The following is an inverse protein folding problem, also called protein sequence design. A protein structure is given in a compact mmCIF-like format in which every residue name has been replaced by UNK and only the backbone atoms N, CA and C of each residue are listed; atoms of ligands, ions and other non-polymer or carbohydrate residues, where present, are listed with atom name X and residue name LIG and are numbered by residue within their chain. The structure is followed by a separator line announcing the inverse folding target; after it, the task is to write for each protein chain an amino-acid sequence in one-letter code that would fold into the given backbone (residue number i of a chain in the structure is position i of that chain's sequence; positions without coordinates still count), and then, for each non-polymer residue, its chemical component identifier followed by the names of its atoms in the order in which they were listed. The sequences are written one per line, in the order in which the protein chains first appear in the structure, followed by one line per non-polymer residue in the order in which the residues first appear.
data_IF_369960952657
#
_entry.id   IF_369960952657
#
_cell.length_a   1.000
_cell.length_b   1.000
_cell.length_c   1.000
_cell.angle_alpha   90.00
_cell.angle_beta   90.00
_cell.angle_gamma   90.00
#
_symmetry.space_group_name_H-M   'P 1'
#
loop_
_entity.id
_entity.type
_entity.pdbx_description
1 polymer ?
#
# COMPACT_ATOMS: atom_id res chain seq x y z
N UNK A 1 -0.78 -4.63 -46.53
CA UNK A 1 0.98 -4.61 -46.45
C UNK A 1 1.08 -5.59 -45.51
N UNK A 2 2.62 -6.17 -45.37
CA UNK A 2 2.53 -6.98 -43.98
C UNK A 2 2.99 -6.08 -43.20
N UNK A 3 3.07 -4.90 -43.44
CA UNK A 3 3.61 -4.03 -41.73
C UNK A 3 2.02 -3.75 -41.22
N UNK A 4 0.96 -4.08 -41.85
CA UNK A 4 -0.05 -3.74 -41.32
C UNK A 4 -0.85 -5.30 -40.05
N UNK A 5 -0.64 -6.14 -40.90
CA UNK A 5 -0.41 -7.67 -40.12
C UNK A 5 0.68 -7.21 -38.74
N UNK A 6 1.82 -7.38 -39.07
CA UNK A 6 2.38 -7.44 -37.56
C UNK A 6 2.09 -5.75 -36.77
N UNK A 7 1.79 -4.83 -36.77
CA UNK A 7 0.76 -4.07 -35.97
C UNK A 7 -0.35 -4.55 -34.92
N UNK A 8 -0.76 -5.51 -35.94
CA UNK A 8 -2.10 -6.59 -35.62
C UNK A 8 -1.83 -7.48 -34.73
N UNK A 9 -0.95 -8.11 -34.72
CA UNK A 9 -0.73 -9.08 -34.29
C UNK A 9 0.05 -9.00 -32.98
N UNK A 10 1.41 -7.54 -33.17
CA UNK A 10 1.71 -7.12 -31.82
C UNK A 10 0.57 -6.60 -31.12
N UNK A 11 -1.14 -6.05 -31.48
CA UNK A 11 -1.68 -5.38 -31.07
C UNK A 11 -2.48 -6.26 -30.36
N UNK A 12 -2.34 -7.94 -31.04
CA UNK A 12 -3.11 -9.41 -30.33
C UNK A 12 -2.41 -9.87 -29.55
N UNK A 13 -1.00 -9.44 -29.05
CA UNK A 13 -0.39 -9.63 -28.02
C UNK A 13 -0.92 -10.12 -27.01
N UNK A 14 -0.97 -10.89 -26.71
CA UNK A 14 -2.07 -11.36 -24.69
C UNK A 14 -1.06 -10.53 -24.00
N UNK A 15 -1.20 -9.83 -23.49
CA UNK A 15 -0.17 -9.14 -22.65
C UNK A 15 0.10 -10.09 -21.70
N UNK A 16 0.87 -10.70 -21.26
CA UNK A 16 1.68 -11.90 -20.22
C UNK A 16 0.56 -10.61 -18.67
N UNK A 17 -0.11 -11.19 -18.64
CA UNK A 17 -0.82 -10.49 -16.82
C UNK A 17 0.73 -10.96 -15.81
N UNK A 18 0.84 -9.69 -15.45
CA UNK A 18 1.90 -9.40 -14.20
C UNK A 18 0.72 -9.40 -12.96
N UNK A 19 1.67 -9.67 -12.03
CA UNK A 19 1.32 -9.73 -10.52
C UNK A 19 2.44 -9.13 -9.74
N UNK A 20 2.51 -8.33 -9.47
CA UNK A 20 3.13 -7.63 -8.26
C UNK A 20 3.31 -8.06 -7.02
N UNK A 21 4.67 -8.68 -6.99
CA UNK A 21 4.86 -9.09 -5.79
C UNK A 21 5.10 -8.23 -4.49
N UNK A 22 5.83 -6.90 -5.18
CA UNK A 22 5.60 -5.58 -3.59
C UNK A 22 5.69 -4.42 -4.15
N UNK A 23 4.81 -3.60 -3.59
CA UNK A 23 4.91 -1.94 -4.13
C UNK A 23 4.40 -1.14 -2.85
N UNK A 24 5.32 -0.01 -2.86
CA UNK A 24 4.77 1.21 -1.65
C UNK A 24 3.77 2.33 -2.17
N UNK A 25 3.24 1.55 -2.71
CA UNK A 25 1.71 2.79 -3.24
C UNK A 25 1.60 3.41 -2.34
N UNK A 26 0.80 2.50 -1.29
CA UNK A 26 0.25 3.01 -0.15
C UNK A 26 0.79 4.58 1.08
N UNK A 27 2.13 3.48 1.01
CA UNK A 27 3.13 4.53 1.64
C UNK A 27 3.24 5.71 0.54
N UNK A 28 3.21 5.51 -0.53
CA UNK A 28 3.59 6.76 -1.13
C UNK A 28 1.96 8.15 -1.06
N UNK A 29 1.08 7.48 -1.15
CA UNK A 29 -0.18 8.05 -1.17
C UNK A 29 -0.63 8.45 0.18
N UNK A 30 0.37 8.20 1.19
CA UNK A 30 -0.20 8.17 2.71
C UNK A 30 0.51 9.52 3.28
N UNK A 31 2.68 9.36 2.34
CA UNK A 31 3.19 10.46 2.58
C UNK A 31 2.82 12.04 1.68
N UNK A 32 2.00 11.36 0.93
CA UNK A 32 1.27 12.77 -0.13
C UNK A 32 0.42 13.19 0.61
N UNK A 33 -0.52 12.68 1.64
CA UNK A 33 -1.92 12.75 2.18
C UNK A 33 -2.96 12.93 1.31
N UNK A 34 -2.96 11.93 0.57
CA UNK A 34 -3.89 11.77 -0.79
C UNK A 34 -4.63 10.50 -0.52
N UNK A 35 -5.78 10.51 0.54
CA UNK A 35 -6.48 9.84 1.08
C UNK A 35 -7.42 9.06 0.34
N UNK A 36 -7.79 9.48 -0.67
CA UNK A 36 -8.81 9.04 -1.84
C UNK A 36 -7.67 8.73 -2.62
N UNK A 37 -6.81 8.58 -2.71
CA UNK A 37 -6.05 7.55 -3.58
C UNK A 37 -6.24 8.34 -5.54
N UNK A 38 -6.39 9.91 -5.43
CA UNK A 38 -7.09 10.14 -6.87
C UNK A 38 -5.62 10.63 -7.51
N UNK A 39 -3.90 10.37 -6.71
CA UNK A 39 -2.64 10.35 -7.86
C UNK A 39 -2.80 9.12 -8.73
N UNK A 40 -3.23 7.81 -7.43
CA UNK A 40 -3.57 6.31 -8.43
C UNK A 40 -3.98 6.63 -9.34
N UNK A 41 -5.60 6.88 -9.46
CA UNK A 41 -6.50 6.52 -9.87
C UNK A 41 -6.37 7.84 -11.38
N UNK A 42 -5.94 8.74 -11.27
CA UNK A 42 -5.38 9.65 -12.47
C UNK A 42 -4.23 9.63 -12.95
N UNK A 43 -3.45 9.34 -12.92
CA UNK A 43 -1.79 9.22 -12.90
C UNK A 43 -0.98 9.85 -12.36
N UNK A 44 -0.06 9.48 -11.77
CA UNK A 44 1.17 10.07 -11.17
C UNK A 44 1.94 10.82 -11.91
N UNK A 45 2.61 12.08 -11.48
CA UNK A 45 4.21 12.45 -12.16
C UNK A 45 5.11 11.90 -11.45
N UNK A 46 5.07 11.32 -10.70
CA UNK A 46 6.23 10.73 -9.66
C UNK A 46 5.77 9.26 -9.20
N UNK A 47 6.91 8.13 -9.41
CA UNK A 47 6.68 7.05 -8.80
C UNK A 47 6.66 5.88 -10.20
N UNK A 48 6.09 4.54 -9.57
CA UNK A 48 5.83 3.57 -11.12
C UNK A 48 4.61 3.10 -11.27
N UNK A 49 3.90 3.37 -10.09
CA UNK A 49 2.72 2.31 -10.28
C UNK A 49 1.42 3.54 -10.07
N UNK A 50 0.37 3.49 -10.85
CA UNK A 50 -1.10 4.29 -11.35
C UNK A 50 -1.51 3.24 -12.40
N UNK A 51 -3.06 3.78 -11.77
CA UNK A 51 -3.96 2.94 -12.48
C UNK A 51 -3.52 2.85 -14.29
N UNK A 52 -3.52 4.18 -14.94
CA UNK A 52 -3.50 4.16 -16.52
C UNK A 52 -2.31 3.06 -16.56
N UNK A 53 -0.89 3.32 -16.08
CA UNK A 53 0.24 2.51 -16.20
C UNK A 53 0.15 0.87 -15.87
N UNK A 54 -0.63 0.32 -15.11
CA UNK A 54 -1.47 -0.64 -14.48
C UNK A 54 -2.17 -1.50 -15.37
N UNK A 55 -3.19 -0.41 -16.27
CA UNK A 55 -3.31 -1.17 -17.39
C UNK A 55 -2.73 -1.30 -18.96
N UNK A 56 -1.92 -0.04 -19.00
CA UNK A 56 -1.01 -0.75 -19.59
C UNK A 56 -0.18 -1.22 -20.14
N UNK A 57 0.35 -1.70 -18.68
CA UNK A 57 1.44 -2.79 -18.37
C UNK A 57 1.18 -4.32 -18.34
N UNK A 58 -0.27 -4.19 -18.56
CA UNK A 58 -0.98 -5.87 -18.35
C UNK A 58 -0.97 -6.33 -16.34
N UNK A 59 -0.76 -5.41 -15.36
CA UNK A 59 -1.07 -5.61 -14.15
C UNK A 59 -2.33 -5.92 -14.16
N UNK A 60 -2.68 -7.11 -13.28
CA UNK A 60 -3.54 -8.04 -12.38
C UNK A 60 -3.62 -7.94 -11.41
N UNK A 61 -2.82 -7.72 -10.11
CA UNK A 61 -2.79 -7.49 -9.24
C UNK A 61 -1.69 -7.37 -8.56
N UNK A 62 -1.39 -7.29 -7.39
CA UNK A 62 -0.16 -7.60 -6.36
C UNK A 62 -0.63 -7.28 -4.84
N UNK A 63 0.86 -7.15 -4.20
CA UNK A 63 1.14 -7.05 -2.78
C UNK A 63 1.05 -6.08 -2.29
N UNK A 64 0.25 -4.92 -1.91
CA UNK A 64 0.05 -3.61 -1.70
C UNK A 64 0.83 -3.29 -0.35
N UNK A 65 1.99 -3.07 -0.13
CA UNK A 65 2.89 -2.76 1.09
C UNK A 65 1.84 -1.76 1.66
N UNK A 66 2.29 -2.19 3.05
CA UNK A 66 1.87 -0.92 4.51
C UNK A 66 3.36 -1.23 4.99
N UNK A 67 3.68 -0.15 5.19
CA UNK A 67 5.23 0.34 5.78
C UNK A 67 5.00 1.16 6.61
N UNK A 68 5.61 0.81 7.87
CA UNK A 68 5.31 2.07 8.71
C UNK A 68 6.79 3.02 9.38
N UNK A 69 6.82 4.05 8.40
CA UNK A 69 8.01 4.57 8.52
C UNK A 69 8.27 5.01 9.81
N UNK A 70 9.90 5.45 9.83
CA UNK A 70 10.29 6.11 11.87
C UNK A 70 9.19 7.82 11.40
N UNK A 71 9.05 8.02 12.99
CA UNK A 71 8.53 9.38 13.15
C UNK A 71 8.28 10.61 12.49
N UNK A 72 9.48 10.65 12.19
CA UNK A 72 10.75 12.37 11.47
C UNK A 72 9.83 12.28 9.78
N UNK A 73 9.59 11.36 9.40
CA UNK A 73 9.19 10.96 7.72
C UNK A 73 7.36 11.00 7.92
N UNK A 74 7.08 10.76 8.75
CA UNK A 74 5.44 10.94 8.65
C UNK A 74 5.14 12.49 8.45
N UNK A 75 4.23 12.06 7.77
CA UNK A 75 3.23 13.72 7.03
C UNK A 75 2.68 14.16 7.62
N UNK A 76 3.02 15.69 8.39
CA UNK A 76 2.34 16.70 9.39
C UNK A 76 1.21 16.14 9.50
N UNK A 77 0.37 16.22 8.27
CA UNK A 77 -1.28 16.01 8.10
C UNK A 77 -1.67 14.83 9.26
N UNK A 78 -0.83 13.64 9.19
CA UNK A 78 -1.19 12.54 10.22
C UNK A 78 -1.30 13.13 11.62
N UNK A 79 -0.12 13.95 12.25
CA UNK A 79 0.32 14.40 13.56
C UNK A 79 -1.33 15.47 13.60
N UNK A 80 -2.09 15.96 13.10
CA UNK A 80 -2.98 16.65 13.24
C UNK A 80 -4.27 15.93 13.03
N UNK A 81 -4.50 14.58 12.58
CA UNK A 81 -5.37 13.85 12.75
C UNK A 81 -5.19 13.13 14.24
N UNK A 82 -4.11 12.93 14.00
CA UNK A 82 -3.59 11.94 16.05
C UNK A 82 -3.28 13.39 16.87
N UNK A 83 -3.87 14.26 17.27
CA UNK A 83 -2.70 14.67 18.17
C UNK A 83 -2.32 13.88 19.68
N UNK A 84 -3.14 12.96 19.94
CA UNK A 84 -2.29 12.07 21.41
C UNK A 84 -1.99 11.46 21.13
N UNK A 85 -0.97 11.08 19.74
CA UNK A 85 0.40 10.58 19.32
C UNK A 85 1.33 11.78 19.50
N UNK A 86 1.40 12.99 19.34
CA UNK A 86 1.82 14.11 19.70
C UNK A 86 3.03 14.04 19.96
N UNK A 87 2.88 13.64 21.23
CA UNK A 87 3.62 13.33 22.79
C UNK A 87 4.95 12.29 21.81
N UNK A 88 4.50 11.33 21.75
CA UNK A 88 5.73 10.45 21.05
C UNK A 88 6.64 11.05 19.74
N UNK A 89 6.44 12.23 19.45
CA UNK A 89 6.77 12.86 18.32
C UNK A 89 8.48 13.45 19.02
N UNK A 90 7.67 14.10 20.23
CA UNK A 90 8.72 15.25 21.15
C UNK A 90 9.95 14.00 21.90
N UNK A 91 9.68 12.63 22.36
CA UNK A 91 10.86 12.07 22.25
C UNK A 91 11.83 11.67 21.57
N UNK A 92 11.56 11.23 20.12
CA UNK A 92 12.40 11.08 19.05
C UNK A 92 13.31 12.02 19.01
N UNK A 93 13.60 13.36 19.59
CA UNK A 93 14.18 14.57 19.71
C UNK A 93 15.08 14.64 20.65
N UNK A 94 15.38 13.29 21.80
CA UNK A 94 16.30 12.82 22.80
C UNK A 94 17.73 12.78 21.54
N UNK A 95 18.34 13.43 21.62
CA UNK A 95 19.93 12.98 20.85
C UNK A 95 20.61 11.75 21.86
N UNK A 96 20.23 10.77 20.49
CA UNK A 96 21.24 10.13 21.66
C UNK A 96 22.92 10.04 20.63
N UNK A 97 24.08 9.68 21.15
CA UNK A 97 24.93 9.79 20.96
C UNK A 97 25.32 9.44 19.63
N UNK A 98 26.03 9.92 18.89
CA UNK A 98 26.31 9.66 17.30
C UNK A 98 26.89 8.76 16.69
N UNK A 99 27.48 7.63 17.94
CA UNK A 99 28.06 6.43 17.27
C UNK A 99 27.62 5.02 17.22
N UNK A 100 26.01 5.16 17.31
CA UNK A 100 25.71 3.50 16.76
C UNK A 100 24.91 3.93 15.42
N UNK A 101 25.77 2.71 14.53
CA UNK A 101 25.41 2.41 13.17
C UNK A 101 24.15 1.40 13.30
N UNK A 102 23.37 1.45 14.53
CA UNK A 102 22.28 1.01 14.28
C UNK A 102 21.44 1.39 14.89
N UNK A 103 20.77 3.06 14.94
CA UNK A 103 19.75 4.03 15.30
C UNK A 103 18.94 3.56 14.79
N UNK A 104 17.98 2.28 15.10
CA UNK A 104 16.90 2.15 14.74
C UNK A 104 15.64 2.82 15.73
N UNK A 105 15.93 4.32 15.79
CA UNK A 105 14.37 4.68 16.85
C UNK A 105 13.35 3.33 16.85
N UNK A 106 12.86 3.18 17.75
CA UNK A 106 11.80 1.72 18.26
C UNK A 106 10.77 2.79 17.79
N UNK A 107 9.81 2.59 17.12
CA UNK A 107 8.67 2.64 16.49
C UNK A 107 7.42 2.54 17.85
N UNK A 108 6.82 3.40 18.06
CA UNK A 108 5.77 2.87 18.90
C UNK A 108 4.51 1.90 18.24
N UNK A 109 3.99 1.09 18.66
CA UNK A 109 2.78 0.09 18.46
C UNK A 109 2.14 1.09 18.24
N UNK A 110 0.92 2.41 18.83
CA UNK A 110 0.43 2.88 18.68
C UNK A 110 0.43 3.60 17.40
N UNK A 111 1.71 4.43 17.33
CA UNK A 111 1.86 5.02 16.25
C UNK A 111 1.73 4.42 14.80
N UNK A 112 2.30 3.25 15.14
CA UNK A 112 2.70 2.21 14.09
C UNK A 112 1.29 1.11 13.33
N UNK A 113 0.17 1.22 14.33
CA UNK A 113 -1.50 1.09 14.62
C UNK A 113 -1.57 1.92 13.52
N UNK A 114 -1.80 3.72 14.05
CA UNK A 114 -2.80 4.19 13.62
C UNK A 114 -2.56 4.64 12.03
N UNK A 115 -0.54 4.95 11.50
CA UNK A 115 -0.38 4.51 10.49
C UNK A 115 -1.05 3.75 9.72
N UNK A 116 -1.16 2.24 10.17
CA UNK A 116 -1.22 1.10 9.37
C UNK A 116 -2.95 1.05 8.79
N UNK A 117 -3.72 1.57 10.01
CA UNK A 117 -5.03 1.74 9.40
C UNK A 117 -5.54 2.82 8.16
N UNK A 118 -4.52 4.32 8.39
CA UNK A 118 -4.62 5.21 7.76
C UNK A 118 -4.44 4.32 6.36
N UNK A 119 -3.40 3.99 5.79
CA UNK A 119 -2.84 2.91 4.41
C UNK A 119 -3.66 2.08 4.02
N UNK A 120 -4.48 1.53 5.22
CA UNK A 120 -5.70 0.27 4.60
C UNK A 120 -6.80 0.92 4.56
N UNK A 121 -7.10 2.38 5.08
CA UNK A 121 -8.37 3.44 4.99
C UNK A 121 -8.42 3.89 3.61
N UNK A 122 -6.60 3.83 2.83
CA UNK A 122 -6.68 4.40 1.84
C UNK A 122 -6.91 3.43 0.75
N UNK A 123 -6.52 2.96 0.67
CA UNK A 123 -6.90 0.83 -0.17
C UNK A 123 -7.96 1.04 -0.21
N UNK A 124 -9.34 1.34 0.77
CA UNK A 124 -10.67 0.76 0.45
C UNK A 124 -10.93 1.98 0.45
N UNK A 125 -10.72 3.27 0.28
CA UNK A 125 -11.56 4.20 -0.46
C UNK A 125 -10.80 4.73 -1.63
N UNK A 126 -9.97 3.81 -2.42
CA UNK A 126 -10.24 3.60 -3.38
C UNK A 126 -10.40 2.66 -4.27
N UNK A 127 -10.76 1.74 -3.39
CA UNK A 127 -11.27 0.40 -4.30
C UNK A 127 -12.99 0.81 -3.98
N UNK A 128 -13.20 1.36 -3.02
CA UNK A 128 -14.92 1.35 -2.73
C UNK A 128 -15.68 2.48 -3.81
N UNK A 129 -14.14 3.58 -4.22
CA UNK A 129 -15.17 4.55 -4.70
C UNK A 129 -14.68 4.02 -6.59
N UNK A 130 -14.12 3.17 -6.96
CA UNK A 130 -13.86 2.36 -8.33
C UNK A 130 -14.31 0.47 -8.35
N UNK A 131 -15.34 0.38 -7.81
CA UNK A 131 -15.24 -1.29 -7.89
C UNK A 131 -15.58 -2.10 -9.21
N UNK A 132 -15.50 -0.85 -10.20
CA UNK A 132 -15.47 -1.78 -11.75
C UNK A 132 -14.24 -1.90 -12.13
N UNK A 133 -12.92 -1.43 -11.24
CA UNK A 133 -11.73 -1.17 -11.89
C UNK A 133 -10.98 -2.08 -10.29
N UNK A 134 -11.10 -1.84 -9.15
CA UNK A 134 -9.81 -2.13 -8.53
C UNK A 134 -10.67 -3.56 -7.50
N UNK A 135 -10.49 -3.99 -6.44
CA UNK A 135 -10.91 -5.24 -5.42
C UNK A 135 -9.91 -5.31 -4.54
N UNK A 136 -9.85 -5.09 -3.11
CA UNK A 136 -9.60 -5.75 -2.06
C UNK A 136 -9.65 -7.23 -1.79
N UNK A 137 -8.57 -8.28 -1.99
CA UNK A 137 -8.75 -10.00 -2.44
C UNK A 137 -8.58 -10.34 -1.13
N UNK A 138 -9.50 -11.27 -0.35
CA UNK A 138 -8.97 -11.58 0.41
C UNK A 138 -8.87 -12.89 1.17
N UNK A 139 -9.05 -13.88 -0.51
CA UNK A 139 -9.17 -15.15 -0.90
C UNK A 139 -9.31 -15.47 -1.97
N UNK A 140 -8.79 -16.95 -2.38
CA UNK A 140 -8.39 -17.09 -3.75
C UNK A 140 -9.98 -16.99 -4.47
N UNK A 141 -10.75 -16.92 -4.17
CA UNK A 141 -12.27 -17.05 -5.23
C UNK A 141 -12.06 -15.51 -5.81
N UNK A 142 -12.41 -14.14 -4.76
CA UNK A 142 -11.92 -12.84 -4.81
C UNK A 142 -10.70 -12.89 -5.87
N UNK A 143 -10.22 -13.01 -5.63
CA UNK A 143 -8.90 -12.70 -6.21
C UNK A 143 -8.71 -13.63 -7.83
N UNK A 144 -9.18 -14.70 -7.65
CA UNK A 144 -9.72 -15.48 -9.34
C UNK A 144 -10.49 -14.30 -10.23
N UNK A 145 -11.65 -13.99 -9.49
CA UNK A 145 -12.86 -13.42 -10.13
C UNK A 145 -12.42 -11.93 -10.22
N UNK A 146 -11.87 -11.23 -9.31
CA UNK A 146 -11.01 -10.33 -9.88
C UNK A 146 -10.64 -9.74 -11.19
N UNK A 147 -9.39 -11.04 -11.27
CA UNK A 147 -8.91 -11.12 -12.54
C UNK A 147 -9.40 -11.32 -13.64
N UNK A 148 -10.86 -12.15 -13.71
CA UNK A 148 -11.79 -12.62 -14.87
C UNK A 148 -12.69 -11.52 -15.28
N UNK A 149 -12.55 -10.73 -14.72
CA UNK A 149 -13.48 -9.14 -14.77
C UNK A 149 -12.12 -8.63 -14.58
N UNK A 150 -11.12 -8.77 -15.38
CA UNK A 150 -10.13 -7.67 -15.51
C UNK A 150 -9.74 -6.37 -14.54
N UNK A 151 -10.24 -6.63 -13.24
CA UNK A 151 -9.75 -5.50 -12.31
C UNK A 151 -8.57 -6.05 -11.91
N UNK A 152 -7.77 -4.70 -10.88
CA UNK A 152 -6.70 -5.05 -10.55
C UNK A 152 -6.73 -5.27 -8.82
N UNK A 153 -6.68 -6.34 -8.71
CA UNK A 153 -7.15 -7.35 -7.23
C UNK A 153 -5.37 -7.06 -6.12
N UNK A 154 -6.11 -5.98 -4.97
CA UNK A 154 -5.29 -5.78 -3.97
C UNK A 154 -5.12 -6.95 -3.26
N UNK A 155 -4.37 -7.19 -2.85
CA UNK A 155 -3.47 -7.34 -1.44
C UNK A 155 -2.82 -6.80 -0.73
N UNK A 156 -3.57 -6.72 1.08
CA UNK A 156 -3.02 -6.03 1.67
C UNK A 156 -1.79 -7.17 2.26
N UNK A 157 -0.85 -6.10 2.64
CA UNK A 157 0.36 -7.15 2.62
C UNK A 157 1.29 -5.88 4.28
N UNK A 158 1.64 -6.17 5.30
CA UNK A 158 2.39 -5.42 6.04
C UNK A 158 3.54 -6.19 6.23
N UNK A 159 4.86 -4.93 5.65
CA UNK A 159 6.05 -5.17 5.95
C UNK A 159 6.45 -4.26 7.11
N UNK A 160 7.27 -5.05 7.74
CA UNK A 160 7.34 -5.24 9.59
C UNK A 160 6.03 -5.70 10.48
N UNK A 161 5.88 -5.63 11.68
CA UNK A 161 5.06 -6.07 12.58
C UNK A 161 4.72 -5.16 14.18
N UNK A 162 5.04 -4.36 13.75
CA UNK A 162 5.15 -2.98 14.82
C UNK A 162 3.67 -2.55 15.28
N UNK A 163 2.95 -2.89 14.36
CA UNK A 163 1.57 -2.36 14.80
C UNK A 163 1.14 -3.41 15.27
N UNK A 164 1.32 -4.82 15.49
CA UNK A 164 1.13 -5.96 16.11
C UNK A 164 1.58 -5.93 17.46
N UNK A 165 1.10 -5.96 18.83
CA UNK A 165 1.01 -6.34 19.92
C UNK A 165 1.23 -7.74 19.87
N UNK A 166 1.96 -7.96 21.64
CA UNK A 166 2.60 -9.10 22.12
C UNK A 166 1.67 -10.33 22.37
N UNK A 167 0.29 -9.68 22.53
CA UNK A 167 -1.11 -10.31 22.59
C UNK A 167 -1.88 -10.79 21.40
N UNK A 168 -1.54 -10.10 20.23
CA UNK A 168 -2.34 -10.32 18.55
C UNK A 168 -3.14 -9.48 18.36
N UNK A 169 -4.22 -8.92 19.66
CA UNK A 169 -5.13 -8.66 19.24
C UNK A 169 -5.33 -7.69 17.50
N UNK A 170 -4.37 -6.76 17.41
CA UNK A 170 -4.55 -5.85 16.51
C UNK A 170 -4.56 -6.73 15.04
N UNK A 171 -3.40 -8.09 15.47
CA UNK A 171 -3.39 -8.96 14.04
C UNK A 171 -4.83 -9.76 13.66
N UNK A 172 -5.64 -10.45 14.46
CA UNK A 172 -7.12 -10.35 14.48
C UNK A 172 -7.90 -9.14 14.02
N UNK A 173 -7.80 -8.26 14.42
CA UNK A 173 -8.85 -6.78 13.41
C UNK A 173 -8.56 -6.84 12.29
N UNK A 174 -6.85 -6.46 12.24
CA UNK A 174 -5.70 -6.33 10.61
C UNK A 174 -6.55 -7.71 9.70
N UNK A 175 -6.50 -8.69 9.98
CA UNK A 175 -7.16 -9.58 9.15
C UNK A 175 -8.44 -9.92 8.88
N UNK A 176 -9.37 -9.53 9.63
CA UNK A 176 -11.35 -8.99 9.76
C UNK A 176 -11.03 -7.81 8.87
N UNK A 177 -10.42 -6.86 8.69
CA UNK A 177 -10.33 -5.61 7.41
C UNK A 177 -9.46 -5.89 6.77
N UNK A 178 -8.94 -7.16 6.11
CA UNK A 178 -8.54 -7.73 4.82
C UNK A 178 -7.11 -7.71 4.72
N UNK A 179 -6.35 -7.65 5.67
CA UNK A 179 -4.73 -8.24 5.52
C UNK A 179 -4.61 -9.78 5.20
N UNK A 180 -3.66 -9.68 4.79
CA UNK A 180 -3.53 -11.36 4.33
C UNK A 180 -1.83 -11.71 4.05
N UNK A 181 -0.97 -10.92 4.30
CA UNK A 181 0.03 -11.19 4.20
C UNK A 181 1.01 -10.50 5.60
N UNK A 182 2.18 -10.99 5.83
CA UNK A 182 2.86 -10.38 6.38
C UNK A 182 4.23 -10.53 6.38
N UNK A 183 5.12 -9.61 6.19
CA UNK A 183 6.24 -10.11 6.04
C UNK A 183 7.51 -9.48 7.51
N UNK A 184 7.69 -10.08 8.46
CA UNK A 184 8.57 -9.66 9.46
C UNK A 184 9.89 -9.53 9.36
N UNK A 185 10.42 -7.85 9.50
CA UNK A 185 11.52 -7.76 9.84
C UNK A 185 12.27 -7.38 10.94
#
# INVERSE_FOLDING_TARGET
SKFSNFREIVSKMIKTPVFDGHNDLLLALWRSNDLDGNDFIFGREKGHIDLPRCKKGGLKGGFFAIFVPATNVAPEAFWERHPDLVKNKKGAKEKMPSNNLLNTEQISQTYAYAATIEMINIARNIADQNPDKLEICTDYGTLRNCIDKEKIALLLHIEGAEAIGSDLTQLEILYNIGLRSIGPV
#
